data_IF_316585512844
#
_entry.id   IF_316585512844
#
_cell.length_a   1.000
_cell.length_b   1.000
_cell.length_c   1.000
_cell.angle_alpha   90.00
_cell.angle_beta   90.00
_cell.angle_gamma   90.00
#
_symmetry.space_group_name_H-M   'P 1'
#
loop_
_entity.id
_entity.type
_entity.pdbx_description
1 polymer ?
#
# COMPACT_ATOMS: atom_id res chain seq x y z
N UNK A 1 -16.21 -19.03 14.74
CA UNK A 1 -16.07 -17.98 14.05
C UNK A 1 -15.16 -17.17 14.19
N UNK A 2 -14.19 -16.85 13.54
CA UNK A 2 -13.10 -15.77 14.17
C UNK A 2 -13.32 -14.38 13.72
N UNK A 3 -13.79 -13.49 14.90
CA UNK A 3 -14.06 -12.09 14.50
C UNK A 3 -13.02 -11.46 13.99
N UNK A 4 -13.08 -10.91 12.86
CA UNK A 4 -11.77 -9.69 12.22
C UNK A 4 -12.05 -8.47 13.33
N UNK A 5 -11.43 -8.03 13.99
CA UNK A 5 -10.71 -7.16 14.55
C UNK A 5 -10.53 -5.97 13.30
N UNK A 6 -11.42 -5.02 13.20
CA UNK A 6 -11.26 -3.51 11.91
C UNK A 6 -10.32 -2.92 12.24
N UNK A 7 -9.27 -2.93 11.82
CA UNK A 7 -8.09 -1.85 11.68
C UNK A 7 -8.91 -0.23 11.26
N UNK A 8 -7.75 0.47 11.72
CA UNK A 8 -8.15 1.81 11.26
C UNK A 8 -8.23 2.04 9.44
N UNK A 9 -7.60 1.12 8.97
CA UNK A 9 -7.56 1.86 7.32
C UNK A 9 -9.26 0.89 7.03
N UNK A 10 -9.52 0.15 7.97
CA UNK A 10 -10.85 -0.39 7.28
C UNK A 10 -12.08 0.56 7.73
N UNK A 11 -12.13 1.03 9.16
CA UNK A 11 -12.57 1.97 9.28
C UNK A 11 -12.72 3.53 8.80
N UNK A 12 -11.99 3.54 7.98
CA UNK A 12 -11.43 4.94 7.17
C UNK A 12 -12.51 4.48 5.95
N UNK A 13 -12.78 3.81 5.31
CA UNK A 13 -13.13 2.86 4.57
C UNK A 13 -14.68 3.29 4.38
N UNK A 14 -15.06 2.16 5.56
CA UNK A 14 -16.52 2.49 6.42
C UNK A 14 -17.07 3.76 6.58
N UNK A 15 -16.23 4.17 7.31
CA UNK A 15 -16.72 6.27 7.18
C UNK A 15 -17.06 6.62 5.57
N UNK A 16 -16.44 6.15 4.69
CA UNK A 16 -16.70 6.72 3.38
C UNK A 16 -17.72 6.15 2.91
N UNK A 17 -18.68 5.10 3.18
CA UNK A 17 -19.17 3.98 2.49
C UNK A 17 -18.39 3.32 1.49
N UNK A 18 -17.12 3.20 1.09
CA UNK A 18 -16.57 2.26 0.18
C UNK A 18 -16.56 0.93 0.67
N UNK A 19 -17.39 0.05 -0.46
CA UNK A 19 -17.10 -0.98 -0.11
C UNK A 19 -15.70 -1.82 -0.18
N UNK A 20 -15.40 -2.97 0.59
CA UNK A 20 -14.66 -4.16 0.41
C UNK A 20 -14.39 -5.53 0.77
N UNK A 21 -13.17 -6.00 0.18
CA UNK A 21 -13.61 -7.40 1.28
C UNK A 21 -11.88 -7.54 1.28
N UNK A 22 -12.14 -8.65 2.86
CA UNK A 22 -10.75 -8.67 3.63
C UNK A 22 -10.40 -10.19 3.02
N UNK A 23 -9.13 -10.59 2.93
CA UNK A 23 -8.27 -12.00 2.92
C UNK A 23 -7.06 -11.88 4.01
N UNK A 24 -7.53 -13.54 4.73
CA UNK A 24 -5.84 -13.46 5.69
C UNK A 24 -4.84 -14.29 5.14
N UNK A 25 -3.85 -14.01 5.66
CA UNK A 25 -2.77 -15.65 5.13
C UNK A 25 -1.95 -15.67 6.45
N UNK A 26 -1.47 -16.37 6.45
CA UNK A 26 -0.70 -17.16 7.14
C UNK A 26 0.69 -16.19 7.09
N UNK A 27 1.11 -15.98 8.88
CA UNK A 27 2.33 -15.30 8.96
C UNK A 27 3.35 -15.97 10.05
N UNK A 28 3.13 -17.34 10.52
CA UNK A 28 4.09 -18.08 11.39
C UNK A 28 5.16 -18.51 10.50
N UNK A 29 5.41 -18.49 9.24
CA UNK A 29 6.75 -19.24 8.70
C UNK A 29 7.49 -17.77 8.18
N UNK A 30 7.19 -16.65 8.47
CA UNK A 30 7.64 -15.53 8.50
C UNK A 30 7.88 -14.70 6.78
N UNK A 31 7.15 -15.57 5.78
CA UNK A 31 7.23 -15.72 4.38
C UNK A 31 6.09 -14.60 4.15
N UNK A 32 6.49 -12.95 4.61
CA UNK A 32 5.47 -11.91 4.60
C UNK A 32 5.67 -11.10 3.65
N UNK A 33 6.95 -10.92 2.60
CA UNK A 33 6.76 -10.30 2.08
C UNK A 33 5.37 -10.38 0.26
N UNK A 34 5.49 -9.67 -0.22
CA UNK A 34 4.54 -9.73 -1.07
C UNK A 34 3.89 -10.42 -2.03
N UNK A 35 5.07 -11.16 -2.66
CA UNK A 35 4.97 -12.30 -3.51
C UNK A 35 4.44 -13.38 -2.95
N UNK A 36 5.26 -13.60 -1.93
CA UNK A 36 4.51 -14.97 -0.89
C UNK A 36 3.49 -14.58 -0.40
N UNK A 37 2.70 -13.51 0.29
CA UNK A 37 1.38 -12.97 0.51
C UNK A 37 0.40 -13.53 -1.22
N UNK A 38 0.91 -13.17 -2.15
CA UNK A 38 0.00 -13.14 -3.20
C UNK A 38 -0.18 -14.92 -3.66
N UNK A 39 1.22 -15.42 -3.44
CA UNK A 39 1.18 -16.93 -3.39
C UNK A 39 -0.07 -17.60 -2.36
N UNK A 40 0.22 -17.28 -1.33
CA UNK A 40 -0.73 -18.04 -0.04
C UNK A 40 -2.67 -17.31 -0.08
N UNK A 41 -2.23 -16.07 -0.91
CA UNK A 41 -4.11 -15.91 -0.87
C UNK A 41 -4.37 -15.89 -2.62
N UNK A 42 -3.41 -17.05 -2.85
CA UNK A 42 -4.17 -17.20 -4.51
C UNK A 42 -4.16 -16.47 -5.09
N UNK A 43 -3.34 -14.81 -5.32
CA UNK A 43 -4.28 -13.57 -5.91
C UNK A 43 -3.18 -13.69 -7.51
N UNK A 44 -3.34 -13.17 -8.15
CA UNK A 44 -2.27 -12.63 -9.21
C UNK A 44 -1.08 -11.50 -8.76
N UNK A 45 -0.11 -12.11 -8.64
CA UNK A 45 0.99 -10.96 -8.20
C UNK A 45 0.58 -9.50 -8.45
N UNK A 46 0.28 -9.30 -10.15
CA UNK A 46 -0.08 -7.90 -10.49
C UNK A 46 -1.46 -7.50 -9.66
N UNK A 47 -1.78 -8.08 -9.34
CA UNK A 47 -3.13 -7.31 -8.48
C UNK A 47 -2.98 -7.17 -6.83
N UNK A 48 -1.78 -7.77 -6.72
CA UNK A 48 -1.26 -7.39 -5.05
C UNK A 48 -0.30 -6.50 -5.40
N UNK A 49 -0.79 -5.40 -4.28
CA UNK A 49 0.26 -4.15 -4.26
C UNK A 49 0.67 -4.37 -3.03
N UNK A 50 2.48 -3.62 -2.93
CA UNK A 50 2.95 -3.33 -1.65
C UNK A 50 3.18 -1.47 -1.27
N UNK A 51 2.94 -1.40 -0.50
CA UNK A 51 3.10 0.32 0.04
C UNK A 51 4.35 0.20 0.42
N UNK A 52 5.20 1.32 0.11
CA UNK A 52 6.68 1.99 -0.24
C UNK A 52 6.26 3.59 0.60
N UNK A 53 7.28 3.64 1.11
CA UNK A 53 7.72 4.99 1.68
C UNK A 53 8.87 5.72 1.60
N UNK A 54 9.21 6.71 0.67
CA UNK A 54 10.32 7.03 0.72
C UNK A 54 10.26 8.74 0.83
N UNK A 55 11.78 9.39 0.61
CA UNK A 55 11.99 10.64 0.98
C UNK A 55 12.37 11.49 -0.19
N UNK A 56 12.06 12.59 -0.33
CA UNK A 56 12.44 13.67 -1.32
C UNK A 56 13.42 14.50 -0.95
N UNK A 57 13.90 14.90 -1.96
CA UNK A 57 14.99 15.69 -2.17
C UNK A 57 15.03 16.86 -1.20
N UNK A 58 13.66 17.55 -1.06
CA UNK A 58 13.10 17.93 0.20
C UNK A 58 12.56 17.98 1.37
N UNK A 59 13.23 16.68 2.00
CA UNK A 59 12.62 15.72 3.07
C UNK A 59 11.55 15.60 3.00
N UNK A 60 10.54 16.26 2.45
CA UNK A 60 8.53 15.77 2.78
C UNK A 60 8.92 14.30 2.63
N UNK A 61 7.97 13.65 3.01
CA UNK A 61 7.68 11.72 2.62
C UNK A 61 6.76 11.75 1.77
N UNK A 62 6.61 10.63 0.80
CA UNK A 62 5.82 10.15 -0.43
C UNK A 62 5.51 8.42 0.25
N UNK A 63 4.27 8.71 -0.40
CA UNK A 63 3.74 6.53 -0.68
C UNK A 63 3.55 6.98 -2.07
N UNK A 64 4.54 5.15 -2.49
CA UNK A 64 4.30 4.86 -3.37
C UNK A 64 3.48 3.00 -3.05
N UNK A 65 2.08 2.91 -4.07
CA UNK A 65 1.93 1.92 -4.12
C UNK A 65 2.42 0.86 -5.34
N UNK A 66 2.77 -0.34 -5.16
CA UNK A 66 3.45 -0.66 -6.64
C UNK A 66 2.97 -2.44 -6.72
N UNK A 67 2.79 -2.79 -7.84
CA UNK A 67 2.75 -4.40 -7.74
C UNK A 67 3.73 -4.92 -7.15
N UNK A 68 3.52 -5.98 -5.95
CA UNK A 68 4.18 -6.53 -5.63
C UNK A 68 5.62 -7.46 -6.11
N UNK A 69 5.57 -8.13 -7.38
CA UNK A 69 6.86 -7.86 -8.33
C UNK A 69 7.94 -6.96 -8.54
N UNK A 70 7.62 -5.99 -9.14
CA UNK A 70 8.17 -4.91 -9.09
C UNK A 70 9.00 -4.38 -8.36
N UNK A 71 9.77 -3.31 -8.64
CA UNK A 71 10.35 -2.61 -7.68
C UNK A 71 10.20 -0.96 -8.33
N UNK A 72 10.13 -0.13 -6.63
CA UNK A 72 9.80 1.39 -7.35
C UNK A 72 10.81 1.90 -8.18
N UNK A 73 10.80 2.29 -9.58
CA UNK A 73 11.84 3.33 -10.35
C UNK A 73 12.11 4.49 -9.83
N UNK A 74 12.71 4.85 -9.13
CA UNK A 74 13.37 6.33 -8.21
C UNK A 74 12.95 7.67 -9.22
N UNK A 75 13.90 7.25 -10.48
CA UNK A 75 13.42 8.20 -11.21
C UNK A 75 11.91 8.77 -11.54
N UNK A 76 10.74 7.56 -11.93
CA UNK A 76 9.74 7.27 -12.28
C UNK A 76 9.29 8.13 -10.89
N UNK A 77 9.47 7.94 -9.70
CA UNK A 77 9.01 8.45 -8.70
C UNK A 77 9.53 9.98 -8.29
N UNK A 78 10.25 10.26 -8.44
CA UNK A 78 10.84 11.42 -8.63
C UNK A 78 9.96 12.32 -9.44
N UNK A 79 9.79 12.15 -10.84
CA UNK A 79 8.60 12.56 -11.65
C UNK A 79 7.92 12.99 -10.99
N UNK A 80 7.26 11.78 -10.65
CA UNK A 80 5.74 12.03 -10.45
C UNK A 80 5.16 12.19 -8.73
N UNK A 81 5.98 13.02 -7.94
CA UNK A 81 6.15 13.99 -6.79
C UNK A 81 6.28 14.89 -7.21
N UNK A 82 7.52 15.55 -8.02
CA UNK A 82 8.18 16.29 -8.54
C UNK A 82 9.27 16.88 -7.55
N UNK A 83 10.14 16.02 -7.47
CA UNK A 83 10.78 16.25 -6.40
C UNK A 83 12.24 15.98 -7.90
N UNK A 84 13.25 16.88 -6.92
CA UNK A 84 14.75 16.72 -7.69
C UNK A 84 15.24 15.05 -7.63
N UNK A 85 15.03 14.25 -6.36
CA UNK A 85 15.68 13.20 -6.25
C UNK A 85 14.94 12.41 -5.20
N UNK A 86 14.23 11.04 -5.41
CA UNK A 86 13.84 10.39 -4.14
C UNK A 86 14.58 8.91 -3.92
N UNK A 87 14.62 9.02 -2.70
CA UNK A 87 14.98 7.95 -2.00
C UNK A 87 14.47 6.87 -0.95
N UNK A 88 14.12 6.06 -0.87
CA UNK A 88 13.62 5.08 0.12
C UNK A 88 14.11 5.26 1.41
N UNK A 89 13.01 5.78 2.56
CA UNK A 89 12.91 5.94 3.85
C UNK A 89 13.37 4.33 4.57
N UNK A 90 14.29 5.01 5.31
CA UNK A 90 15.05 4.03 6.22
C UNK A 90 14.14 3.09 7.30
N UNK A 91 13.85 1.84 7.01
CA UNK A 91 13.01 0.86 7.57
C UNK A 91 12.76 1.28 8.96
N UNK A 92 13.55 1.80 9.88
CA UNK A 92 14.08 2.24 11.40
C UNK A 92 12.72 3.35 11.32
N UNK A 93 12.56 3.83 10.44
CA UNK A 93 11.85 5.24 10.44
C UNK A 93 10.40 5.57 10.23
N UNK A 94 9.89 4.24 9.37
CA UNK A 94 9.09 3.84 8.88
C UNK A 94 7.62 4.19 9.67
N UNK A 95 7.75 2.88 10.98
CA UNK A 95 6.65 3.33 12.08
C UNK A 95 6.45 4.35 13.00
N UNK A 96 7.34 5.27 13.46
CA UNK A 96 7.23 6.28 13.65
C UNK A 96 6.24 7.42 12.80
N UNK A 97 6.73 7.15 11.39
CA UNK A 97 6.20 8.40 10.26
C UNK A 97 5.07 7.81 9.76
N UNK A 98 4.72 6.57 10.18
CA UNK A 98 3.41 5.73 9.32
C UNK A 98 2.49 5.23 10.90
N UNK A 99 3.06 4.80 11.62
CA UNK A 99 2.52 4.24 12.72
C UNK A 99 2.13 2.66 12.22
N UNK A 100 2.42 2.45 11.16
CA UNK A 100 2.40 0.79 10.46
C UNK A 100 4.12 0.49 10.59
N UNK A 101 4.06 -1.16 10.53
CA UNK A 101 5.14 -1.59 10.84
C UNK A 101 5.55 -2.55 9.23
N UNK A 102 6.50 -2.67 8.94
CA UNK A 102 6.45 -3.47 7.23
C UNK A 102 6.08 -4.70 7.05
N UNK A 103 5.63 -4.65 6.22
CA UNK A 103 4.32 -6.22 6.04
C UNK A 103 3.44 -5.81 6.48
N UNK A 104 2.87 -4.84 7.11
CA UNK A 104 1.54 -4.34 7.44
C UNK A 104 1.37 -2.83 7.35
N UNK A 105 1.86 -2.06 6.05
CA UNK A 105 1.77 -1.05 5.98
C UNK A 105 0.70 -0.76 4.90
N UNK A 106 -0.48 -0.03 5.22
CA UNK A 106 -1.54 0.61 3.85
C UNK A 106 -1.34 2.04 3.83
N UNK A 107 -1.53 2.06 2.24
CA UNK A 107 -1.61 3.24 2.16
C UNK A 107 -2.98 4.57 2.69
N UNK A 108 -3.77 3.66 3.35
CA UNK A 108 -4.58 4.56 4.20
C UNK A 108 -4.39 4.04 5.70
N UNK A 109 -4.59 5.34 6.47
CA UNK A 109 -4.90 5.65 7.74
C UNK A 109 -3.38 5.74 8.35
N UNK A 110 -2.44 6.21 7.52
CA UNK A 110 -1.30 6.66 8.49
C UNK A 110 -1.24 7.88 9.36
N UNK A 111 -0.39 8.02 10.12
CA UNK A 111 -0.42 9.11 11.23
C UNK A 111 -0.73 10.35 10.66
N UNK A 112 -0.13 10.73 9.50
CA UNK A 112 -0.11 12.29 8.70
C UNK A 112 -0.72 11.31 7.66
N UNK A 113 -0.82 12.28 6.69
CA UNK A 113 -0.99 12.41 5.13
C UNK A 113 -0.08 12.78 4.59
N UNK A 114 0.20 11.59 3.54
CA UNK A 114 1.33 11.79 2.73
C UNK A 114 0.85 12.02 2.01
N UNK A 115 1.43 12.84 0.31
CA UNK A 115 1.51 12.51 -0.80
C UNK A 115 1.50 10.91 -1.33
N UNK A 116 0.16 10.35 -2.04
CA UNK A 116 0.22 9.01 -2.71
C UNK A 116 0.22 9.08 -3.51
N UNK A 117 1.13 7.71 -4.19
CA UNK A 117 0.82 7.36 -5.83
C UNK A 117 0.33 6.07 -5.94
N UNK A 118 -0.16 5.18 -6.61
CA UNK A 118 -0.67 4.53 -7.64
C UNK A 118 -0.12 4.08 -8.82
N UNK A 119 0.91 2.84 -8.41
CA UNK A 119 1.11 2.38 -10.56
C UNK A 119 -0.06 2.83 -10.88
N UNK A 120 -0.42 3.06 -11.93
CA UNK A 120 -0.81 3.12 -12.91
C UNK A 120 -1.43 1.73 -13.38
N UNK A 121 -0.92 0.57 -13.64
CA UNK A 121 -1.38 -0.88 -13.65
C UNK A 121 -2.19 -0.97 -12.93
N UNK A 122 -2.39 -0.32 -12.13
CA UNK A 122 -4.14 -0.25 -10.85
C UNK A 122 -5.22 -0.68 -11.99
N UNK A 123 -4.83 0.00 -12.92
CA UNK A 123 -6.46 0.84 -13.65
C UNK A 123 -6.87 -0.66 -14.35
N UNK A 124 -5.93 -1.63 -14.90
CA UNK A 124 -6.24 -2.52 -15.57
C UNK A 124 -6.77 -4.03 -14.67
N UNK A 125 -6.70 -3.65 -13.58
CA UNK A 125 -7.13 -4.36 -12.99
C UNK A 125 -8.82 -4.01 -11.96
N UNK A 126 -9.32 -4.98 -12.15
CA UNK A 126 -10.85 -5.21 -11.55
C UNK A 126 -11.03 -4.89 -9.69
N UNK A 127 -9.91 -5.58 -9.12
CA UNK A 127 -9.56 -5.27 -7.79
C UNK A 127 -8.27 -5.62 -7.91
N UNK A 128 -7.44 -4.54 -6.43
CA UNK A 128 -6.52 -4.87 -6.28
C UNK A 128 -6.55 -4.97 -4.67
N UNK A 129 -5.53 -5.94 -3.74
CA UNK A 129 -5.31 -5.91 -2.67
C UNK A 129 -4.35 -4.83 -2.16
N UNK A 130 -4.00 -4.46 -0.88
CA UNK A 130 -3.33 -3.64 -0.03
C UNK A 130 -3.56 -3.88 1.20
N UNK A 131 -2.74 -3.76 1.98
CA UNK A 131 -2.15 -3.95 3.40
C UNK A 131 -3.56 -3.49 4.03
N UNK A 132 -4.22 -4.19 4.98
CA UNK A 132 -4.89 -3.27 5.82
C UNK A 132 -4.41 -3.14 6.99
N UNK A 133 -3.37 -2.82 6.86
CA UNK A 133 -2.16 -1.95 7.99
C UNK A 133 -1.94 -3.34 9.51
N UNK A 134 -2.36 -4.54 8.94
CA UNK A 134 -1.39 -5.25 10.24
C UNK A 134 -1.10 -6.25 8.65
N UNK A 135 0.16 -7.38 9.66
CA UNK A 135 0.54 -8.42 9.18
C UNK A 135 -0.47 -9.57 8.60
N UNK A 136 -1.04 -9.88 8.03
CA UNK A 136 -1.64 -11.13 7.76
C UNK A 136 -3.31 -10.62 7.41
N UNK A 137 -3.07 -9.92 6.99
CA UNK A 137 -5.00 -9.31 6.48
C UNK A 137 -4.43 -8.25 5.30
N UNK A 138 -5.42 -8.22 4.41
CA UNK A 138 -5.25 -7.64 2.78
C UNK A 138 -6.76 -7.10 2.83
N UNK A 139 -6.95 -6.03 2.20
CA UNK A 139 -7.95 -5.50 1.93
C UNK A 139 -8.08 -5.41 0.28
N UNK A 140 -8.95 -5.92 -0.20
CA UNK A 140 -9.47 -5.93 -1.51
C UNK A 140 -10.31 -4.94 -2.26
N UNK A 141 -10.14 -4.57 -2.93
CA UNK A 141 -10.64 -2.93 -3.24
C UNK A 141 -10.76 -2.66 -4.59
N UNK A 142 -11.44 -1.65 -5.43
CA UNK A 142 -11.43 -1.30 -6.34
C UNK A 142 -10.41 -0.26 -6.49
N UNK A 143 -9.26 -0.10 -7.68
CA UNK A 143 -8.51 0.72 -7.78
C UNK A 143 -8.88 2.74 -7.48
N UNK A 144 -9.93 2.42 -8.28
CA UNK A 144 -10.42 4.29 -8.10
C UNK A 144 -11.00 4.46 -6.50
N UNK A 145 -11.57 3.32 -5.71
CA UNK A 145 -12.09 3.40 -4.63
C UNK A 145 -10.68 3.48 -3.86
N UNK A 146 -9.68 3.05 -4.02
CA UNK A 146 -8.21 3.08 -2.70
C UNK A 146 -7.99 4.64 -3.57
N UNK A 147 -8.04 4.96 -4.24
CA UNK A 147 -7.31 6.35 -5.11
C UNK A 147 -8.17 7.40 -4.07
N UNK A 148 -9.63 7.07 -4.01
CA UNK A 148 -10.32 8.31 -3.69
C UNK A 148 -9.95 7.90 -1.66
N UNK A 149 -10.28 7.01 -0.97
CA UNK A 149 -9.80 6.45 0.52
C UNK A 149 -8.31 6.57 0.73
N UNK A 150 -7.74 6.83 -0.02
CA UNK A 150 -5.78 7.35 -0.02
C UNK A 150 -5.70 8.43 0.12
N UNK A 151 -6.75 9.75 -0.69
CA UNK A 151 -6.47 10.65 -1.62
C UNK A 151 -5.21 10.72 -2.67
N UNK A 152 -5.22 9.48 -3.02
CA UNK A 152 -4.16 9.23 -4.15
C UNK A 152 -3.96 9.67 -5.51
N UNK A 153 -3.20 9.59 -6.29
CA UNK A 153 -3.08 10.03 -7.71
C UNK A 153 -2.07 8.93 -8.19
N UNK A 154 -2.78 8.27 -9.50
CA UNK A 154 -2.52 7.26 -10.36
C UNK A 154 -0.61 7.64 -11.26
N UNK A 155 0.21 7.02 -11.08
CA UNK A 155 1.67 7.41 -12.00
C UNK A 155 2.23 6.14 -12.31
N UNK A 156 3.33 6.60 -13.40
CA UNK A 156 3.68 5.30 -13.89
C UNK A 156 5.09 5.19 -13.01
N UNK A 157 5.00 4.17 -12.04
CA UNK A 157 5.68 4.44 -11.08
C UNK A 157 7.20 2.81 -11.50
N UNK A 158 6.81 2.10 -12.27
CA UNK A 158 7.49 0.83 -12.42
C UNK A 158 8.13 0.49 -13.91
#
# INVERSE_FOLDING_TARGET
>A
MKKINKTNAMRILDALSIKYDCMSYETEDDHIDGVSVAHKTGQNPESVFKTLVAVGHSKLLYVFCIPVEYELDLKKAAKASNEKNIEMLPLRDLTKNTGYVRGGCSPIGMKKHYSTFVDESAQLQDKILVSAGVIGTQIIISPDDLIRAAEASYADLI
#
